data_IF_833525888239
#
_entry.id   IF_833525888239
#
_cell.length_a   1.000
_cell.length_b   1.000
_cell.length_c   1.000
_cell.angle_alpha   90.00
_cell.angle_beta   90.00
_cell.angle_gamma   90.00
#
_symmetry.space_group_name_H-M   'P 1'
#
loop_
_entity.id
_entity.type
_entity.pdbx_description
1 polymer ?
#
# COMPACT_ATOMS: atom_id res chain seq x y z
N UNK A 1 20.88 0.67 -1.79
CA UNK A 1 19.77 2.39 -1.39
C UNK A 1 19.01 1.53 -2.47
N UNK A 2 17.63 1.65 -2.14
CA UNK A 2 16.47 1.47 -3.22
C UNK A 2 15.69 2.37 -4.10
N UNK A 3 16.60 3.77 -3.77
CA UNK A 3 16.02 4.89 -4.80
C UNK A 3 14.67 5.17 -4.17
N UNK A 4 14.17 5.02 -3.46
CA UNK A 4 12.57 5.10 -3.10
C UNK A 4 11.89 5.94 -3.26
N UNK A 5 12.80 7.71 -3.12
CA UNK A 5 12.17 8.57 -3.49
C UNK A 5 12.13 9.21 -4.91
N UNK A 6 12.32 8.40 -5.80
CA UNK A 6 12.85 8.63 -7.18
C UNK A 6 11.59 7.95 -7.95
N UNK A 7 10.27 6.73 -7.14
CA UNK A 7 9.56 5.92 -7.66
C UNK A 7 8.15 7.35 -7.64
N UNK A 8 7.12 7.25 -8.85
CA UNK A 8 6.03 7.80 -9.15
C UNK A 8 5.67 7.74 -7.49
N UNK A 9 4.40 8.81 -7.16
CA UNK A 9 4.24 8.98 -5.93
C UNK A 9 2.21 8.69 -6.21
N UNK A 10 1.90 7.91 -5.19
CA UNK A 10 0.23 7.50 -5.19
C UNK A 10 -0.14 8.14 -4.22
N UNK A 11 -1.66 9.23 -4.38
CA UNK A 11 -2.29 9.74 -2.86
C UNK A 11 -3.57 8.87 -3.34
N UNK A 12 -4.44 9.15 -2.16
CA UNK A 12 -6.08 8.16 -1.89
C UNK A 12 -6.36 9.04 -0.27
N UNK A 13 -7.45 9.36 -0.69
CA UNK A 13 -8.09 10.20 0.47
C UNK A 13 -8.80 8.74 1.43
N UNK A 14 -9.40 9.19 2.77
CA UNK A 14 -10.13 8.55 3.64
C UNK A 14 -11.16 7.63 2.78
N UNK A 15 -10.95 6.51 2.64
CA UNK A 15 -11.68 5.63 1.78
C UNK A 15 -11.59 3.80 2.56
N UNK A 16 -12.38 3.12 1.59
CA UNK A 16 -12.46 1.52 2.05
C UNK A 16 -12.86 0.99 0.52
N UNK A 17 -11.92 0.23 0.22
CA UNK A 17 -12.17 -0.48 -1.22
C UNK A 17 -11.19 -1.63 -1.65
N UNK A 18 -11.57 -2.98 -2.01
CA UNK A 18 -11.17 -3.98 -2.36
C UNK A 18 -9.70 -3.70 -3.61
N UNK A 19 -8.88 -4.26 -3.35
CA UNK A 19 -7.79 -4.12 -4.25
C UNK A 19 -7.01 -5.55 -4.68
N UNK A 20 -6.61 -5.50 -6.16
CA UNK A 20 -6.34 -7.25 -6.71
C UNK A 20 -4.76 -6.76 -7.14
N UNK A 21 -3.43 -7.02 -6.81
CA UNK A 21 -2.58 -7.23 -7.44
C UNK A 21 -2.49 -7.04 -8.61
N UNK A 22 -1.76 -6.86 -9.53
CA UNK A 22 -1.74 -7.69 -11.30
C UNK A 22 -0.25 -7.61 -11.27
N UNK A 23 0.82 -7.62 -10.50
CA UNK A 23 1.76 -7.23 -10.40
C UNK A 23 2.38 -6.97 -8.95
N UNK A 24 3.89 -7.60 -8.93
CA UNK A 24 3.95 -7.53 -7.94
C UNK A 24 4.91 -6.30 -7.29
N UNK A 25 4.06 -5.38 -6.75
CA UNK A 25 4.14 -4.02 -6.38
C UNK A 25 4.82 -3.49 -4.79
N UNK A 26 5.92 -2.66 -5.07
CA UNK A 26 6.44 -2.21 -3.33
C UNK A 26 6.11 -0.52 -3.06
N UNK A 27 5.65 -0.80 -1.94
CA UNK A 27 5.05 0.75 -1.48
C UNK A 27 6.42 1.34 -0.31
N UNK A 28 6.56 2.34 -0.53
CA UNK A 28 7.22 3.44 0.56
C UNK A 28 5.96 4.27 0.84
N UNK A 29 5.49 4.01 2.12
CA UNK A 29 4.56 5.31 3.28
C UNK A 29 5.16 6.34 3.39
N UNK A 30 4.80 7.47 2.98
CA UNK A 30 5.11 8.62 3.19
C UNK A 30 4.54 9.14 4.58
N UNK A 31 2.92 9.49 4.55
CA UNK A 31 2.40 9.67 5.07
C UNK A 31 0.67 8.96 5.23
N UNK A 32 -0.01 9.19 6.29
CA UNK A 32 -1.47 8.90 6.19
C UNK A 32 -1.59 7.35 7.71
N UNK A 33 -2.44 6.65 7.28
CA UNK A 33 -2.77 5.66 8.17
C UNK A 33 -3.72 4.41 7.41
N UNK A 34 -3.54 3.10 7.21
CA UNK A 34 -3.97 2.32 6.34
C UNK A 34 -3.94 0.88 7.11
N UNK A 35 -5.24 0.26 7.39
CA UNK A 35 -5.58 -1.28 7.66
C UNK A 35 -5.64 -2.05 6.72
N UNK A 36 -4.49 -2.71 6.15
CA UNK A 36 -4.71 -3.44 5.09
C UNK A 36 -5.09 -5.02 5.02
N UNK A 37 -6.04 -5.43 5.25
CA UNK A 37 -6.85 -6.75 5.38
C UNK A 37 -7.14 -7.91 4.02
N UNK A 38 -6.32 -9.18 4.13
CA UNK A 38 -6.15 -10.01 3.05
C UNK A 38 -7.19 -10.79 2.95
N UNK A 39 -7.63 -11.43 2.13
CA UNK A 39 -8.13 -12.32 1.65
C UNK A 39 -8.94 -13.61 2.99
N UNK A 40 -7.38 -13.90 3.54
CA UNK A 40 -7.55 -14.81 4.43
C UNK A 40 -8.05 -14.23 5.93
N UNK A 41 -8.38 -13.04 6.06
CA UNK A 41 -8.83 -12.07 7.46
C UNK A 41 -7.53 -11.77 8.02
N UNK A 42 -6.34 -11.80 7.59
CA UNK A 42 -4.98 -11.11 8.52
C UNK A 42 -5.39 -9.44 7.99
N UNK A 43 -5.46 -8.93 9.13
CA UNK A 43 -5.39 -7.71 8.70
C UNK A 43 -4.15 -7.28 9.54
N UNK A 44 -2.90 -6.10 8.25
CA UNK A 44 -1.55 -5.30 8.90
C UNK A 44 -2.26 -4.08 8.86
N UNK A 45 -1.21 -3.08 9.85
CA UNK A 45 -1.45 -1.51 10.00
C UNK A 45 -0.02 -0.87 9.11
N UNK A 46 -0.43 -0.09 8.12
CA UNK A 46 0.42 0.42 7.42
C UNK A 46 0.96 2.00 7.56
N UNK A 47 1.91 2.22 8.66
CA UNK A 47 2.15 3.75 8.60
C UNK A 47 3.31 4.09 7.62
N UNK A 48 3.66 5.59 8.34
CA UNK A 48 4.46 6.36 7.48
C UNK A 48 6.42 5.81 7.66
N UNK A 49 7.24 5.59 6.96
CA UNK A 49 8.43 5.27 6.83
C UNK A 49 7.89 3.33 7.13
N UNK A 50 6.97 2.89 6.64
CA UNK A 50 7.21 1.43 6.64
C UNK A 50 6.89 1.03 5.11
N UNK A 51 7.86 0.29 4.48
CA UNK A 51 8.51 -0.57 3.59
C UNK A 51 7.47 -1.73 2.77
N UNK A 52 6.43 -1.78 2.32
CA UNK A 52 5.32 -3.09 2.01
C UNK A 52 5.28 -3.82 0.45
N UNK A 53 5.38 -4.52 0.57
CA UNK A 53 5.55 -5.37 -0.72
C UNK A 53 4.46 -6.32 -1.05
N UNK A 54 3.67 -6.08 -1.73
CA UNK A 54 2.09 -6.98 -2.30
C UNK A 54 2.35 -7.82 -3.67
N UNK A 55 2.51 -8.84 -3.27
CA UNK A 55 2.48 -9.88 -3.96
C UNK A 55 1.70 -9.89 -5.40
N UNK A 56 2.08 -10.48 -6.57
CA UNK A 56 1.20 -10.37 -8.17
C UNK A 56 -0.08 -11.69 -7.53
N UNK A 57 -1.43 -11.32 -7.87
CA UNK A 57 -2.49 -12.12 -7.67
C UNK A 57 -3.01 -11.96 -6.08
N UNK A 58 -2.27 -11.29 -5.32
CA UNK A 58 -2.54 -10.89 -4.01
C UNK A 58 -4.07 -10.01 -4.24
N UNK A 59 -5.05 -10.83 -3.43
CA UNK A 59 -6.17 -9.44 -3.34
C UNK A 59 -6.66 -9.25 -1.58
N UNK A 60 -6.85 -7.69 -1.04
CA UNK A 60 -6.82 -7.23 -0.01
C UNK A 60 -7.86 -6.21 -0.08
N UNK A 61 -8.39 -6.02 1.30
CA UNK A 61 -9.41 -4.58 1.25
C UNK A 61 -8.28 -3.41 2.15
N UNK A 62 -8.22 -2.63 1.69
CA UNK A 62 -7.54 -1.28 1.87
C UNK A 62 -8.56 -0.94 2.57
N UNK A 63 -8.49 0.29 3.85
CA UNK A 63 -9.33 0.45 4.62
C UNK A 63 -8.30 2.07 5.12
N UNK A 64 -8.22 2.94 4.26
CA UNK A 64 -7.80 4.55 4.45
C UNK A 64 -8.36 5.11 5.62
N UNK A 65 -8.18 5.08 6.94
CA UNK A 65 -8.65 6.22 8.01
C UNK A 65 -8.02 7.39 8.02
N UNK A 66 -7.06 7.86 7.09
CA UNK A 66 -6.46 9.07 7.48
C UNK A 66 -5.72 9.25 5.81
N UNK A 67 -6.21 10.50 4.88
CA UNK A 67 -5.14 9.95 3.28
C UNK A 67 -3.50 9.50 3.73
N UNK A 68 -3.72 9.03 2.05
CA UNK A 68 -2.37 8.23 1.97
C UNK A 68 -1.98 8.99 1.28
N UNK A 69 0.05 9.11 1.43
CA UNK A 69 0.81 8.89 0.43
C UNK A 69 2.22 8.29 0.23
N UNK A 70 2.28 7.74 -0.93
CA UNK A 70 2.95 6.44 -0.74
C UNK A 70 4.14 6.63 -2.36
N UNK A 71 5.09 6.32 -2.03
CA UNK A 71 5.81 5.80 -3.56
C UNK A 71 5.78 4.70 -3.66
N UNK A 72 5.43 4.21 -4.99
CA UNK A 72 5.79 2.68 -5.60
C UNK A 72 6.31 2.42 -6.77
N UNK A 73 6.54 1.47 -6.65
CA UNK A 73 7.49 0.30 -7.79
C UNK A 73 6.88 -1.17 -8.14
N UNK A 74 6.95 -1.20 -9.37
CA UNK A 74 6.23 -2.61 -10.10
C UNK A 74 7.64 -3.19 -10.15
N UNK A 75 7.36 -4.93 -10.17
CA UNK A 75 8.57 -5.37 -10.91
C UNK A 75 8.19 -7.10 -10.73
#
# INVERSE_FOLDING_TARGET
>A
EMGVYNWPIWECEASNFPWTYDSNETCYILEGQVTVTTDTGESVDIKPGDLVTFPKGMSCTWDVQKAIRKHYTFF
#
